data_IF_296483929894
#
_entry.id   IF_296483929894
#
_cell.length_a   1.000
_cell.length_b   1.000
_cell.length_c   1.000
_cell.angle_alpha   90.00
_cell.angle_beta   90.00
_cell.angle_gamma   90.00
#
_symmetry.space_group_name_H-M   'P 1'
#
loop_
_entity.id
_entity.type
_entity.pdbx_description
1 polymer ?
#
# COMPACT_ATOMS: atom_id res chain seq x y z
N UNK A 1 5.41 6.76 10.40
CA UNK A 1 4.74 6.20 9.43
C UNK A 1 4.02 6.72 8.73
N UNK A 2 2.19 6.38 9.25
CA UNK A 2 1.52 7.43 9.02
C UNK A 2 1.71 8.73 7.46
N UNK A 3 1.95 9.69 8.87
CA UNK A 3 2.21 11.30 8.51
C UNK A 3 2.89 10.96 7.56
N UNK A 4 4.49 10.50 7.76
CA UNK A 4 5.40 10.58 6.66
C UNK A 4 5.45 10.11 5.37
N UNK A 5 3.90 8.58 5.25
CA UNK A 5 3.65 7.99 4.00
C UNK A 5 2.63 9.51 3.28
N UNK A 6 1.66 10.04 4.07
CA UNK A 6 0.79 10.95 3.93
C UNK A 6 1.87 12.44 3.30
N UNK A 7 2.96 13.20 3.68
CA UNK A 7 3.58 13.61 2.97
C UNK A 7 4.24 13.33 1.87
N UNK A 8 4.96 12.19 1.78
CA UNK A 8 5.90 11.11 0.54
C UNK A 8 4.43 11.14 -0.57
N UNK A 9 3.31 10.88 -0.20
CA UNK A 9 2.15 10.36 -0.91
C UNK A 9 1.30 12.21 -1.98
N UNK A 10 1.26 12.81 -1.07
CA UNK A 10 1.40 14.29 -1.26
C UNK A 10 2.58 14.87 -2.70
N UNK A 11 4.08 14.73 -2.27
CA UNK A 11 4.88 14.82 -2.96
C UNK A 11 5.23 13.99 -3.93
N UNK A 12 4.65 13.22 -4.14
CA UNK A 12 4.41 11.71 -5.23
C UNK A 12 3.82 12.22 -6.13
N UNK A 13 2.26 12.76 -5.76
CA UNK A 13 1.23 13.26 -6.90
C UNK A 13 1.58 14.65 -7.18
N UNK A 14 2.19 15.57 -6.32
CA UNK A 14 2.59 16.67 -6.68
C UNK A 14 3.97 16.65 -7.86
N UNK A 15 4.57 15.78 -7.98
CA UNK A 15 5.74 15.32 -9.14
C UNK A 15 5.20 15.36 -10.78
N UNK A 16 3.78 15.02 -10.56
CA UNK A 16 3.24 14.75 -12.06
C UNK A 16 3.93 13.82 -12.35
N UNK A 17 4.04 12.37 -11.98
CA UNK A 17 5.28 11.51 -12.21
C UNK A 17 4.50 10.60 -13.53
N UNK A 18 2.93 10.39 -13.11
CA UNK A 18 2.19 9.92 -14.25
C UNK A 18 1.28 10.48 -14.92
N UNK A 19 1.53 10.95 -16.28
CA UNK A 19 1.25 11.50 -17.40
C UNK A 19 -0.27 11.99 -16.93
N UNK A 20 -0.76 12.96 -16.78
CA UNK A 20 -1.93 13.32 -16.78
C UNK A 20 -2.96 12.77 -17.89
N UNK A 21 -3.40 11.88 -17.90
CA UNK A 21 -4.78 11.55 -18.74
C UNK A 21 -5.93 13.14 -18.74
N UNK A 22 -5.85 13.66 -17.56
CA UNK A 22 -6.41 14.97 -18.46
C UNK A 22 -5.89 16.12 -18.30
N UNK A 23 -4.88 16.27 -18.90
CA UNK A 23 -4.35 17.73 -19.42
C UNK A 23 -4.84 17.78 -20.96
N UNK A 24 -6.00 17.04 -21.41
CA UNK A 24 -6.03 16.83 -22.94
C UNK A 24 -7.79 17.67 -22.39
N UNK A 25 -7.92 18.53 -23.07
CA UNK A 25 -9.58 18.89 -23.03
C UNK A 25 -10.46 18.81 -21.93
N UNK A 26 -9.99 19.76 -21.06
CA UNK A 26 -11.34 20.40 -20.09
C UNK A 26 -11.94 21.29 -21.05
N UNK A 27 -13.43 20.61 -21.79
CA UNK A 27 -14.59 21.25 -22.51
C UNK A 27 -15.54 20.57 -21.64
N UNK A 28 -16.55 20.70 -21.05
CA UNK A 28 -18.04 20.70 -20.73
C UNK A 28 -18.23 19.48 -20.37
N UNK A 29 -17.70 18.09 -20.80
CA UNK A 29 -17.92 16.70 -21.43
C UNK A 29 -17.63 15.86 -19.91
N UNK A 30 -16.98 16.81 -18.74
CA UNK A 30 -16.44 16.40 -17.56
C UNK A 30 -17.66 15.31 -16.68
N UNK A 31 -18.62 15.66 -16.86
CA UNK A 31 -19.14 14.56 -15.54
C UNK A 31 -20.02 13.59 -15.96
N UNK A 32 -20.10 13.05 -17.30
CA UNK A 32 -20.52 12.47 -18.19
C UNK A 32 -19.18 11.33 -18.18
N UNK A 33 -18.42 11.55 -18.59
CA UNK A 33 -16.95 10.71 -18.31
C UNK A 33 -16.22 10.29 -16.49
N UNK A 34 -16.96 11.36 -16.01
CA UNK A 34 -16.07 11.01 -14.41
C UNK A 34 -16.95 9.67 -13.57
N UNK A 35 -18.28 10.39 -13.98
CA UNK A 35 -19.23 9.27 -13.15
C UNK A 35 -19.05 7.75 -14.02
N UNK A 36 -18.37 7.62 -14.89
CA UNK A 36 -18.49 6.62 -16.24
C UNK A 36 -16.71 5.63 -15.85
N UNK A 37 -15.56 6.41 -15.23
CA UNK A 37 -14.60 5.83 -14.72
C UNK A 37 -14.90 5.41 -12.82
N UNK A 38 -15.79 5.98 -12.63
CA UNK A 38 -16.43 5.76 -11.20
C UNK A 38 -17.19 4.63 -11.12
N UNK A 39 -17.86 4.18 -12.20
CA UNK A 39 -18.19 2.97 -12.36
C UNK A 39 -17.33 1.97 -12.78
N UNK A 40 -16.79 2.10 -13.55
CA UNK A 40 -15.39 1.06 -13.93
C UNK A 40 -14.68 0.86 -12.73
N UNK A 41 -14.11 1.80 -11.79
CA UNK A 41 -13.77 1.70 -10.33
C UNK A 41 -14.22 0.75 -9.64
N UNK A 42 -15.96 0.74 -9.39
CA UNK A 42 -16.37 0.08 -8.47
C UNK A 42 -16.21 -1.49 -8.96
N UNK A 43 -16.99 -1.07 -10.40
CA UNK A 43 -17.04 -2.88 -11.18
C UNK A 43 -15.40 -3.34 -11.47
N UNK A 44 -14.27 -2.86 -11.36
CA UNK A 44 -12.78 -3.37 -11.29
C UNK A 44 -12.81 -3.56 -9.92
N UNK A 45 -13.45 -3.14 -8.64
CA UNK A 45 -13.09 -3.08 -7.44
C UNK A 45 -13.57 -4.85 -6.94
N UNK A 46 -15.05 -4.74 -7.41
CA UNK A 46 -16.06 -6.39 -7.11
C UNK A 46 -15.73 -7.09 -7.98
N UNK A 47 -14.76 -6.84 -9.58
CA UNK A 47 -14.38 -8.41 -9.80
C UNK A 47 -12.81 -8.62 -9.26
N UNK A 48 -11.97 -7.62 -8.80
CA UNK A 48 -10.87 -8.33 -8.09
C UNK A 48 -11.21 -8.58 -6.76
N UNK A 49 -12.68 -8.45 -6.14
CA UNK A 49 -12.56 -8.79 -4.83
C UNK A 49 -13.29 -10.56 -5.24
N UNK A 50 -13.83 -9.96 -5.98
CA UNK A 50 -14.69 -12.02 -6.32
C UNK A 50 -13.29 -13.06 -7.19
N UNK A 51 -12.62 -12.79 -7.89
CA UNK A 51 -10.99 -13.14 -8.68
C UNK A 51 -10.50 -13.68 -7.41
N UNK A 52 -9.83 -12.67 -6.75
CA UNK A 52 -9.32 -12.77 -5.27
C UNK A 52 -9.85 -13.80 -3.99
N UNK A 53 -10.95 -13.93 -3.90
CA UNK A 53 -11.90 -14.94 -3.53
C UNK A 53 -11.92 -16.47 -4.11
N UNK A 54 -11.85 -16.47 -5.23
CA UNK A 54 -11.60 -17.50 -6.37
C UNK A 54 -10.43 -18.09 -6.37
N UNK A 55 -9.56 -16.90 -6.31
CA UNK A 55 -7.56 -17.73 -6.61
C UNK A 55 -7.58 -18.20 -4.64
N UNK A 56 -8.29 -17.82 -3.85
CA UNK A 56 -7.95 -17.90 -2.23
C UNK A 56 -8.77 -19.71 -2.68
N UNK A 57 -9.85 -19.62 -2.89
CA UNK A 57 -10.37 -21.24 -2.56
C UNK A 57 -9.80 -21.58 -3.77
N UNK A 58 -9.27 -21.70 -4.36
CA UNK A 58 -7.99 -22.72 -5.18
C UNK A 58 -6.57 -22.80 -5.00
N UNK A 59 -6.50 -22.12 -3.64
CA UNK A 59 -4.81 -21.95 -3.27
C UNK A 59 -3.83 -21.77 -3.98
N UNK A 60 -3.97 -20.91 -5.30
CA UNK A 60 -3.29 -20.63 -6.33
C UNK A 60 -2.12 -19.47 -5.46
N UNK A 61 -1.53 -20.05 -4.27
CA UNK A 61 -0.06 -18.84 -4.06
C UNK A 61 0.74 -18.71 -4.98
N UNK A 62 1.00 -19.01 -5.41
CA UNK A 62 2.11 -18.81 -6.50
C UNK A 62 1.67 -18.07 -7.55
N UNK A 63 0.61 -17.55 -8.33
CA UNK A 63 0.31 -16.68 -9.42
C UNK A 63 -0.26 -15.49 -8.29
N UNK A 64 -0.43 -15.45 -6.73
CA UNK A 64 -0.68 -14.06 -6.39
C UNK A 64 0.62 -14.32 -5.89
N UNK A 65 1.29 -14.51 -5.47
CA UNK A 65 2.39 -14.00 -5.51
C UNK A 65 3.55 -13.17 -6.34
N UNK A 66 3.13 -13.62 -7.79
CA UNK A 66 3.19 -13.14 -8.65
C UNK A 66 2.52 -11.70 -9.50
N UNK A 67 1.76 -11.97 -9.56
CA UNK A 67 0.58 -10.49 -9.55
C UNK A 67 1.06 -9.74 -8.62
N UNK A 68 1.35 -10.16 -7.31
CA UNK A 68 1.26 -9.01 -6.26
C UNK A 68 3.12 -7.99 -6.75
N UNK A 69 3.98 -9.17 -6.63
CA UNK A 69 5.11 -8.91 -7.54
C UNK A 69 4.99 -7.78 -8.36
N UNK A 70 4.05 -7.86 -9.78
CA UNK A 70 3.59 -7.03 -10.80
C UNK A 70 3.29 -5.79 -9.96
N UNK A 71 2.30 -5.68 -9.48
CA UNK A 71 1.44 -4.34 -8.52
C UNK A 71 2.43 -3.54 -7.44
N UNK A 72 3.23 -4.68 -7.00
CA UNK A 72 4.58 -3.96 -6.42
C UNK A 72 5.34 -2.97 -6.78
N UNK A 73 6.22 -3.59 -7.88
CA UNK A 73 6.99 -2.89 -9.07
C UNK A 73 6.27 -2.03 -9.64
N UNK A 74 5.36 -1.69 -10.10
CA UNK A 74 4.49 -1.10 -10.89
C UNK A 74 4.20 0.68 -9.67
N UNK A 75 3.82 0.28 -8.44
CA UNK A 75 3.99 1.26 -7.45
C UNK A 75 5.00 1.71 -7.25
N UNK A 76 6.03 0.77 -7.02
CA UNK A 76 7.45 1.42 -6.20
C UNK A 76 8.15 2.30 -7.27
N UNK A 77 7.72 1.96 -8.92
CA UNK A 77 8.46 2.24 -9.72
C UNK A 77 7.99 3.83 -9.64
N UNK A 78 6.46 3.79 -9.77
CA UNK A 78 6.16 5.62 -9.51
C UNK A 78 6.32 6.27 -8.27
N UNK A 79 6.79 5.72 -7.51
CA UNK A 79 7.00 7.02 -6.15
C UNK A 79 8.51 7.32 -6.83
N UNK A 80 9.56 5.95 -6.76
CA UNK A 80 11.04 6.44 -7.07
C UNK A 80 10.85 6.74 -8.25
N UNK A 81 9.98 7.32 -9.45
CA UNK A 81 10.39 8.36 -10.11
C UNK A 81 10.36 9.91 -9.92
N UNK A 82 9.35 9.81 -8.79
CA UNK A 82 8.85 11.33 -8.25
C UNK A 82 9.98 11.44 -7.65
N UNK A 83 10.79 10.99 -6.90
CA UNK A 83 11.99 10.86 -5.46
C UNK A 83 13.21 11.22 -6.64
N UNK A 84 13.41 10.36 -7.70
CA UNK A 84 14.74 10.66 -8.07
C UNK A 84 14.75 11.81 -9.23
N UNK A 85 13.41 12.36 -9.52
CA UNK A 85 13.13 13.48 -10.19
C UNK A 85 13.64 14.66 -9.24
N UNK A 86 13.62 14.45 -7.80
CA UNK A 86 14.07 15.70 -7.05
C UNK A 86 16.09 15.34 -7.03
N UNK A 87 16.64 14.88 -7.49
CA UNK A 87 17.66 14.64 -7.62
C UNK A 87 18.51 14.82 -9.28
N UNK A 88 17.16 14.95 -9.91
CA UNK A 88 17.38 15.48 -11.70
C UNK A 88 17.47 14.45 -12.52
N UNK A 89 16.92 13.13 -12.28
CA UNK A 89 17.00 12.02 -12.85
C UNK A 89 15.33 11.58 -13.07
N UNK A 90 15.55 12.14 -14.15
CA UNK A 90 14.33 12.21 -15.20
C UNK A 90 13.63 10.73 -16.31
N UNK A 91 14.29 9.72 -15.87
CA UNK A 91 14.02 8.42 -16.78
C UNK A 91 13.83 7.20 -15.40
N UNK A 92 12.61 6.95 -16.06
CA UNK A 92 11.63 5.66 -15.49
C UNK A 92 12.15 4.43 -15.83
N UNK A 93 13.49 4.36 -16.49
CA UNK A 93 13.98 2.74 -16.19
C UNK A 93 14.74 3.07 -15.31
N UNK A 94 15.27 3.53 -14.87
CA UNK A 94 15.85 4.00 -13.44
C UNK A 94 15.33 3.39 -12.11
N UNK A 95 14.12 4.25 -12.38
CA UNK A 95 12.86 3.65 -11.12
C UNK A 95 12.48 1.99 -10.76
N UNK A 96 12.71 1.89 -12.01
CA UNK A 96 11.84 0.71 -12.30
C UNK A 96 12.87 -0.50 -12.18
N UNK A 97 14.57 -0.58 -12.57
CA UNK A 97 15.41 -1.20 -12.63
C UNK A 97 15.96 -1.38 -10.99
N UNK A 98 15.07 -0.13 -10.20
CA UNK A 98 15.43 0.05 -8.57
C UNK A 98 14.15 -0.48 -7.96
N UNK A 99 13.19 -0.57 -9.07
CA UNK A 99 11.73 -1.42 -7.99
C UNK A 99 11.82 -2.57 -8.08
N UNK A 100 11.98 -3.49 -9.11
CA UNK A 100 12.45 -4.64 -9.60
C UNK A 100 13.31 -5.52 -8.24
N UNK A 101 14.21 -4.91 -7.88
CA UNK A 101 14.66 -5.60 -7.10
C UNK A 101 14.54 -5.42 -5.41
N UNK A 102 13.77 -4.18 -5.25
CA UNK A 102 13.38 -3.95 -4.14
C UNK A 102 11.73 -4.93 -4.08
N UNK A 103 10.99 -5.16 -4.83
CA UNK A 103 10.10 -5.81 -4.81
C UNK A 103 10.14 -7.39 -4.75
N UNK A 104 11.36 -7.96 -5.20
CA UNK A 104 11.58 -9.44 -4.99
C UNK A 104 12.10 -9.45 -3.59
N UNK A 105 13.25 -8.64 -3.22
CA UNK A 105 13.48 -8.46 -1.43
C UNK A 105 11.80 -8.34 -0.49
N UNK A 106 11.04 -7.52 -1.08
CA UNK A 106 9.93 -7.72 -0.45
C UNK A 106 9.68 -8.73 0.18
N UNK A 107 9.21 -9.25 -1.32
CA UNK A 107 8.61 -10.58 -1.31
C UNK A 107 9.01 -11.83 -0.38
N UNK A 108 10.03 -12.35 -0.85
CA UNK A 108 11.14 -13.30 -0.76
C UNK A 108 11.95 -12.93 0.18
N UNK A 109 12.42 -12.22 0.98
CA UNK A 109 12.54 -11.85 2.57
C UNK A 109 12.11 -10.66 3.60
N UNK A 110 10.93 -10.72 4.22
CA UNK A 110 10.10 -9.71 4.71
C UNK A 110 10.51 -10.09 6.03
N UNK A 111 11.32 -8.86 6.18
CA UNK A 111 12.13 -8.29 7.41
C UNK A 111 10.85 -6.83 7.59
N UNK A 112 10.75 -6.98 8.64
CA UNK A 112 9.72 -5.99 9.63
C UNK A 112 10.83 -3.90 8.70
N UNK A 113 11.40 -4.40 8.49
CA UNK A 113 12.51 -3.10 8.51
C UNK A 113 12.23 -3.18 6.67
N UNK A 114 12.54 -3.92 5.55
CA UNK A 114 12.15 -3.88 4.43
C UNK A 114 11.02 -3.82 4.31
N UNK A 115 9.55 -4.16 4.69
CA UNK A 115 8.60 -4.31 4.81
C UNK A 115 8.00 -2.84 4.60
N UNK A 116 8.22 -2.16 5.82
CA UNK A 116 7.85 -1.04 6.29
C UNK A 116 8.17 -0.18 5.19
N UNK A 117 9.20 0.07 5.03
CA UNK A 117 10.11 0.67 4.25
C UNK A 117 9.68 0.84 2.61
N UNK A 118 9.40 -0.04 2.34
CA UNK A 118 8.87 -0.38 0.79
C UNK A 118 7.39 -0.09 0.62
N UNK A 119 6.67 -0.48 1.92
CA UNK A 119 5.36 0.16 1.80
C UNK A 119 4.94 1.54 2.05
N UNK A 120 6.31 2.70 2.61
CA UNK A 120 6.44 3.72 2.57
C UNK A 120 6.39 4.28 1.05
N UNK A 121 6.95 3.36 0.04
CA UNK A 121 6.70 4.37 -1.12
C UNK A 121 5.48 3.71 -1.84
N UNK A 122 4.88 2.22 -1.68
CA UNK A 122 4.20 1.65 -2.59
C UNK A 122 3.00 2.27 -2.18
N UNK A 123 2.61 2.93 -1.00
CA UNK A 123 1.40 3.38 -0.89
C UNK A 123 1.31 4.80 -2.09
N UNK A 124 2.18 6.02 -1.65
CA UNK A 124 2.03 6.67 -2.41
C UNK A 124 1.67 6.49 -4.24
N UNK A 125 2.24 5.99 -4.36
CA UNK A 125 2.65 5.22 -6.09
C UNK A 125 1.56 4.95 -6.30
N UNK A 126 0.38 4.10 -5.60
CA UNK A 126 -0.92 3.37 -5.72
C UNK A 126 -1.48 4.67 -5.76
N UNK A 127 -1.37 5.62 -4.96
CA UNK A 127 -2.48 7.34 -4.88
C UNK A 127 -1.96 7.49 -5.76
N UNK A 128 -1.20 7.83 -6.27
CA UNK A 128 -0.72 8.89 -7.57
C UNK A 128 -1.77 8.47 -8.94
N UNK A 129 -2.03 6.90 -9.01
CA UNK A 129 -2.67 6.21 -9.90
C UNK A 129 -4.28 6.38 -9.76
N UNK A 130 -5.05 6.74 -8.69
CA UNK A 130 -6.21 6.75 -8.55
C UNK A 130 -6.60 8.44 -8.32
N UNK A 131 -5.98 9.20 -7.80
CA UNK A 131 -5.79 10.81 -7.78
C UNK A 131 -6.26 11.40 -9.30
N UNK A 132 -5.75 10.54 -10.02
CA UNK A 132 -5.62 10.96 -11.74
C UNK A 132 -7.10 10.66 -12.41
N UNK A 133 -7.74 9.75 -11.33
CA UNK A 133 -9.24 9.54 -12.08
C UNK A 133 -10.37 9.62 -11.41
N UNK A 134 -10.19 10.10 -10.55
CA UNK A 134 -11.21 10.14 -9.04
C UNK A 134 -11.60 11.85 -8.85
N UNK A 135 -12.72 12.80 -9.32
CA UNK A 135 -13.16 13.88 -8.96
C UNK A 135 -13.47 14.09 -7.53
N UNK A 136 -13.47 15.24 -6.82
CA UNK A 136 -13.75 15.36 -5.19
C UNK A 136 -14.70 14.44 -4.95
N UNK A 137 -16.03 14.50 -5.62
CA UNK A 137 -17.57 14.24 -5.07
C UNK A 137 -17.45 12.43 -5.48
N UNK A 138 -16.61 11.88 -6.26
CA UNK A 138 -16.67 10.64 -6.73
C UNK A 138 -15.38 10.24 -5.43
N UNK A 139 -14.26 10.42 -4.91
CA UNK A 139 -13.69 10.23 -3.81
C UNK A 139 -14.37 9.94 -2.50
N UNK A 140 -15.43 10.94 -2.22
CA UNK A 140 -16.10 11.20 -1.43
C UNK A 140 -16.87 9.70 -1.38
N UNK A 141 -17.98 9.94 -2.17
CA UNK A 141 -18.93 8.42 -2.69
C UNK A 141 -18.18 7.30 -2.41
N UNK A 142 -16.86 7.55 -3.04
CA UNK A 142 -16.41 5.97 -3.09
C UNK A 142 -16.04 5.42 -1.75
N UNK A 143 -15.20 6.48 -0.51
CA UNK A 143 -15.16 6.84 0.86
C UNK A 143 -16.52 5.97 1.27
N UNK A 144 -17.29 7.08 1.55
CA UNK A 144 -18.69 6.23 2.21
C UNK A 144 -19.10 4.96 1.57
N UNK A 145 -18.59 4.41 0.05
CA UNK A 145 -19.43 3.08 -0.24
C UNK A 145 -18.27 1.79 0.47
N UNK A 146 -16.36 2.16 0.28
CA UNK A 146 -15.68 1.35 1.23
C UNK A 146 -16.17 1.34 2.72
N UNK A 147 -16.23 2.36 3.09
CA UNK A 147 -16.44 2.18 4.76
C UNK A 147 -17.58 1.57 4.86
N UNK A 148 -19.01 1.57 4.62
CA UNK A 148 -19.95 0.71 4.32
C UNK A 148 -19.46 -0.55 4.16
N UNK A 149 -18.85 -1.09 2.91
CA UNK A 149 -18.61 -2.64 2.43
C UNK A 149 -17.72 -3.24 3.63
N UNK A 150 -16.66 -2.39 4.42
CA UNK A 150 -15.78 -2.79 5.62
C UNK A 150 -16.42 -3.00 6.66
N UNK A 151 -17.31 -2.08 7.56
CA UNK A 151 -18.39 -2.39 8.60
C UNK A 151 -19.41 -4.03 8.30
N UNK A 152 -19.99 -4.03 7.35
CA UNK A 152 -20.16 -5.36 6.58
C UNK A 152 -19.83 -6.70 6.58
N UNK A 153 -18.54 -6.39 5.64
CA UNK A 153 -17.81 -7.66 5.87
C UNK A 153 -16.88 -7.91 6.37
N UNK A 154 -16.81 -7.05 7.86
CA UNK A 154 -16.29 -7.06 9.03
C UNK A 154 -17.22 -7.92 9.69
N UNK A 155 -18.71 -7.35 10.27
CA UNK A 155 -19.56 -7.57 10.98
C UNK A 155 -20.14 -9.13 10.56
N UNK A 156 -20.47 -8.80 9.06
CA UNK A 156 -21.52 -10.07 8.91
C UNK A 156 -20.80 -11.34 8.13
N UNK A 157 -19.91 -11.45 7.30
CA UNK A 157 -19.09 -11.95 6.32
C UNK A 157 -17.97 -12.72 6.84
N UNK A 158 -17.29 -12.14 7.54
CA UNK A 158 -15.83 -12.47 8.27
C UNK A 158 -14.76 -12.68 7.48
N UNK A 159 -15.09 -12.54 5.75
CA UNK A 159 -14.58 -12.65 4.36
C UNK A 159 -12.88 -11.62 4.78
N UNK A 160 -13.29 -10.75 5.16
CA UNK A 160 -11.79 -9.91 5.52
C UNK A 160 -10.92 -10.41 6.02
N UNK A 161 -11.07 -11.11 7.17
CA UNK A 161 -10.74 -11.72 8.78
C UNK A 161 -9.75 -13.25 7.70
N UNK A 162 -10.50 -14.03 7.13
CA UNK A 162 -10.02 -14.98 6.19
C UNK A 162 -8.83 -14.63 5.23
N UNK A 163 -9.28 -13.40 4.43
CA UNK A 163 -8.11 -12.72 3.46
C UNK A 163 -7.44 -12.42 4.36
N UNK A 164 -7.11 -11.49 5.31
CA UNK A 164 -6.21 -11.45 6.04
C UNK A 164 -5.30 -12.27 6.75
N UNK A 165 -5.89 -13.58 6.88
CA UNK A 165 -4.87 -14.72 7.71
C UNK A 165 -4.50 -15.54 6.43
N UNK A 166 -5.14 -15.78 5.36
CA UNK A 166 -4.10 -16.08 3.97
C UNK A 166 -3.26 -15.40 3.63
N UNK A 167 -3.41 -14.00 3.24
CA UNK A 167 -2.32 -13.20 2.86
C UNK A 167 -0.78 -13.39 3.57
N UNK A 168 -1.54 -13.55 5.60
CA UNK A 168 0.15 -13.18 6.39
C UNK A 168 0.43 -14.98 6.44
N UNK A 169 -0.23 -15.63 6.31
CA UNK A 169 -0.17 -16.87 7.08
C UNK A 169 0.47 -17.90 5.73
N UNK A 170 -0.23 -17.37 4.62
CA UNK A 170 0.19 -18.22 3.32
C UNK A 170 1.14 -17.77 2.20
N UNK A 171 0.35 -16.68 2.04
CA UNK A 171 1.50 -15.81 1.36
C UNK A 171 2.27 -14.87 1.35
N UNK A 172 2.56 -14.86 2.63
CA UNK A 172 3.35 -13.78 3.63
C UNK A 172 3.51 -12.18 2.74
N UNK A 173 2.37 -11.76 2.49
CA UNK A 173 2.20 -10.85 1.47
C UNK A 173 1.44 -9.70 1.79
N UNK A 174 1.16 -9.58 3.59
CA UNK A 174 0.29 -8.72 4.13
C UNK A 174 0.22 -6.96 3.60
N UNK A 175 -0.25 -6.44 3.11
CA UNK A 175 -0.30 -5.12 3.06
C UNK A 175 -0.50 -4.28 4.25
N UNK A 176 0.59 -3.38 4.72
CA UNK A 176 0.24 -3.23 6.26
C UNK A 176 1.44 -2.13 6.86
N UNK A 177 1.71 -1.55 7.85
CA UNK A 177 2.82 -1.33 8.56
C UNK A 177 2.72 -2.26 9.82
N UNK A 178 3.81 -2.56 9.90
CA UNK A 178 3.98 -3.41 11.02
C UNK A 178 4.46 -2.57 11.85
N UNK A 179 4.06 -2.56 13.17
CA UNK A 179 4.46 -1.36 14.65
C UNK A 179 4.77 -2.60 15.67
N UNK A 180 5.97 -2.49 15.83
CA UNK A 180 6.20 -3.56 17.20
C UNK A 180 5.93 -2.70 18.53
N UNK A 181 5.16 -3.70 19.27
CA UNK A 181 4.89 -2.99 20.49
C UNK A 181 6.32 -3.49 21.67
N UNK A 182 6.52 -2.45 22.43
CA UNK A 182 7.46 -2.94 22.80
C UNK A 182 6.96 -2.47 24.90
N UNK A 183 6.49 -3.55 25.25
CA UNK A 183 6.06 -2.98 26.70
C UNK A 183 6.86 -3.51 27.67
N UNK A 184 6.65 -2.49 28.41
CA UNK A 184 8.32 -2.30 29.55
C UNK A 184 8.43 -3.55 30.12
N UNK A 185 7.80 -4.58 30.24
CA UNK A 185 8.20 -6.12 30.94
C UNK A 185 9.10 -6.24 29.06
N UNK A 186 8.81 -6.74 28.26
CA UNK A 186 9.78 -7.08 27.05
C UNK A 186 11.14 -6.00 27.23
N UNK A 187 10.98 -4.97 27.09
CA UNK A 187 12.17 -4.02 27.43
C UNK A 187 12.87 -4.29 28.46
N UNK A 188 12.26 -5.06 29.48
CA UNK A 188 13.58 -5.45 30.72
C UNK A 188 14.35 -6.74 30.36
N UNK A 189 13.25 -7.37 29.91
CA UNK A 189 13.65 -8.64 29.60
C UNK A 189 14.98 -8.50 28.46
N UNK A 190 14.94 -7.64 27.73
CA UNK A 190 15.92 -7.41 26.56
C UNK A 190 17.00 -7.26 27.37
N UNK A 191 16.67 -6.06 28.09
CA UNK A 191 17.85 -5.18 29.12
C UNK A 191 18.60 -6.04 29.43
N UNK A 192 17.93 -7.32 30.30
CA UNK A 192 18.42 -8.09 30.95
C UNK A 192 18.96 -9.26 30.54
N UNK A 193 18.71 -10.17 29.08
CA UNK A 193 19.58 -10.56 27.63
C UNK A 193 20.97 -9.61 27.77
N UNK A 194 20.92 -8.76 27.03
CA UNK A 194 22.09 -8.14 26.84
C UNK A 194 22.71 -7.55 27.81
N UNK A 195 22.58 -7.45 28.66
CA UNK A 195 23.82 -7.68 30.16
C UNK A 195 24.09 -9.32 30.54
N UNK A 196 23.36 -10.18 30.04
CA UNK A 196 23.39 -11.31 30.58
C UNK A 196 24.40 -11.93 29.46
N UNK A 197 24.65 -11.98 28.47
CA UNK A 197 25.18 -12.00 26.76
C UNK A 197 26.14 -10.56 26.75
N UNK A 198 26.73 -9.84 27.00
CA UNK A 198 27.58 -8.86 26.93
C UNK A 198 29.06 -9.70 26.58
N UNK A 199 29.47 -9.49 25.13
CA UNK A 199 30.14 -10.22 24.86
C UNK A 199 30.19 -11.63 24.15
N UNK A 200 29.28 -12.34 24.28
CA UNK A 200 29.23 -13.76 24.10
C UNK A 200 28.17 -13.63 22.83
N UNK A 201 28.60 -14.35 21.42
CA UNK A 201 28.02 -14.80 20.93
C UNK A 201 26.58 -15.60 21.21
N UNK A 202 25.19 -15.11 21.08
CA UNK A 202 23.92 -15.45 21.65
C UNK A 202 23.49 -16.33 21.15
N UNK A 203 23.26 -17.71 21.78
CA UNK A 203 22.75 -19.18 20.71
C UNK A 203 21.37 -19.36 21.69
N UNK A 204 20.35 -18.11 22.01
CA UNK A 204 19.65 -17.98 22.63
C UNK A 204 18.03 -18.06 21.58
N UNK A 205 17.08 -18.88 22.03
CA UNK A 205 15.95 -18.22 21.19
C UNK A 205 15.50 -17.04 21.21
N UNK A 206 14.76 -16.61 20.78
CA UNK A 206 15.08 -14.68 20.11
C UNK A 206 13.36 -14.38 21.24
N UNK A 207 13.81 -13.08 21.19
CA UNK A 207 12.08 -12.94 22.19
C UNK A 207 11.01 -13.01 21.12
N UNK A 208 9.94 -12.97 21.36
CA UNK A 208 8.52 -12.86 20.53
C UNK A 208 8.25 -11.05 21.01
N UNK A 209 8.18 -10.31 19.85
CA UNK A 209 7.42 -8.89 20.12
C UNK A 209 6.05 -9.30 19.68
N UNK A 210 5.56 -8.47 20.08
CA UNK A 210 4.11 -8.52 19.34
C UNK A 210 4.22 -7.30 18.65
N UNK A 211 3.29 -7.41 17.85
CA UNK A 211 3.32 -6.45 16.41
C UNK A 211 1.87 -5.81 16.13
N UNK A 212 1.93 -4.48 16.07
CA UNK A 212 0.32 -4.22 16.00
C UNK A 212 0.61 -3.92 14.43
N UNK A 213 -1.02 -4.09 13.58
CA UNK A 213 -0.73 -3.84 11.89
C UNK A 213 -1.57 -2.68 12.12
N UNK A 214 -1.23 -1.72 11.35
CA UNK A 214 -1.86 -0.45 10.69
C UNK A 214 -2.13 -1.11 9.04
N UNK A 215 -3.74 -1.48 8.68
CA UNK A 215 -4.06 -1.46 7.66
C UNK A 215 -3.85 -0.54 6.19
N UNK A 216 -3.06 -0.97 5.15
CA UNK A 216 -2.83 -0.46 3.68
C UNK A 216 -3.87 0.42 3.28
N UNK A 217 -5.33 0.40 3.58
CA UNK A 217 -6.44 1.03 2.90
C UNK A 217 -6.22 2.39 3.83
N UNK A 218 -6.47 2.44 5.18
CA UNK A 218 -6.25 3.20 6.04
C UNK A 218 -4.91 3.88 6.09
N UNK A 219 -4.14 4.42 5.20
CA UNK A 219 -3.07 4.94 4.92
C UNK A 219 -3.32 5.52 3.26
N UNK A 220 -3.43 4.60 2.37
CA UNK A 220 -3.74 5.36 0.89
C UNK A 220 -5.01 5.74 0.85
N UNK A 221 -6.56 5.12 1.49
CA UNK A 221 -7.56 6.28 1.17
C UNK A 221 -7.32 7.60 1.52
N UNK A 222 -6.92 8.16 2.54
CA UNK A 222 -6.50 9.43 2.55
C UNK A 222 -5.62 10.26 1.95
N UNK A 223 -4.39 9.33 1.28
CA UNK A 223 -3.53 10.02 0.73
C UNK A 223 -4.49 10.33 -0.99
N UNK A 224 -5.08 9.66 -1.02
CA UNK A 224 -6.24 9.60 -2.17
C UNK A 224 -6.71 10.85 -2.09
N UNK A 225 -7.74 10.84 -0.87
CA UNK A 225 -8.47 12.02 -1.09
C UNK A 225 -7.97 13.64 -0.99
N UNK A 226 -6.60 13.46 -0.15
CA UNK A 226 -5.95 15.08 -0.25
C UNK A 226 -5.41 15.24 -1.34
N UNK A 227 -4.79 14.18 -2.11
CA UNK A 227 -4.49 14.50 -3.88
C UNK A 227 -5.49 14.69 -4.75
N UNK A 228 -6.50 14.29 -4.23
CA UNK A 228 -8.29 14.51 -5.22
C UNK A 228 -8.05 16.07 -5.03
N UNK A 229 -8.45 16.42 -3.86
CA UNK A 229 -8.89 17.55 -3.66
C UNK A 229 -7.40 18.72 -3.74
N UNK A 230 -6.42 18.42 -3.91
CA UNK A 230 -4.68 19.38 -4.31
C UNK A 230 -4.83 19.75 -5.51
N UNK A 231 -5.15 18.19 -6.09
CA UNK A 231 -5.62 18.45 -7.78
C UNK A 231 -6.43 19.18 -8.58
N UNK A 232 -7.57 19.24 -7.57
CA UNK A 232 -8.32 20.33 -8.07
C UNK A 232 -8.55 21.47 -7.90
N UNK A 233 -7.75 22.07 -6.83
CA UNK A 233 -7.32 23.19 -6.21
C UNK A 233 -6.34 24.29 -7.01
N UNK A 234 -5.27 23.52 -7.56
CA UNK A 234 -4.20 23.94 -8.10
C UNK A 234 -4.26 24.38 -9.58
#
# INVERSE_FOLDING_TARGET
MFLLTQFIGLFVIASNVVPGYLDSEISTTEQTSAGYYFFQIITSFAMAILLFALITKYKLVTFMRIWFLVVLVIALSISLTAILHLFGVTTYWIALLIAIPLGILKLFRPSVLIHNGTELFIYPGLAAIFVQILSPLYIILLLILISIYDLWAVWHSGLMQKMAKFQMNEMKVFGGFFIPYLTKEIRNKIKLMKQKYKGKKTKGKGIKVPIALLGGGDIVFPIITAGVFMNYFQ
#
